data_IF_857862329868
#
_entry.id   IF_857862329868
#
_cell.length_a   1.000
_cell.length_b   1.000
_cell.length_c   1.000
_cell.angle_alpha   90.00
_cell.angle_beta   90.00
_cell.angle_gamma   90.00
#
_symmetry.space_group_name_H-M   'P 1'
#
loop_
_entity.id
_entity.type
_entity.pdbx_description
1 polymer ?
#
# COMPACT_ATOMS: atom_id res chain seq x y z
N UNK A 1 -5.65 -30.33 -4.02
CA UNK A 1 -5.35 -28.58 -4.18
C UNK A 1 -6.14 -28.02 -2.59
N UNK A 2 -4.99 -28.13 -1.25
CA UNK A 2 -5.55 -27.62 -0.22
C UNK A 2 -6.32 -26.17 -0.31
N UNK A 3 -6.87 -25.87 0.20
CA UNK A 3 -7.86 -24.43 0.40
C UNK A 3 -7.24 -23.44 0.19
N UNK A 4 -6.04 -23.37 1.29
CA UNK A 4 -5.14 -22.16 1.19
C UNK A 4 -4.18 -21.72 0.26
N UNK A 5 -3.86 -23.09 -0.89
CA UNK A 5 -3.39 -22.93 -1.59
C UNK A 5 -4.07 -21.73 -3.11
N UNK A 6 -4.99 -22.20 -3.06
CA UNK A 6 -6.14 -21.69 -3.95
C UNK A 6 -6.61 -20.41 -3.44
N UNK A 7 -6.45 -20.23 -1.92
CA UNK A 7 -6.67 -18.65 -1.58
C UNK A 7 -5.40 -17.24 -1.89
N UNK A 8 -4.22 -18.14 -1.70
CA UNK A 8 -3.09 -17.69 -2.30
C UNK A 8 -3.12 -16.91 -3.60
N UNK A 9 -3.55 -18.64 -4.76
CA UNK A 9 -3.61 -18.10 -5.94
C UNK A 9 -4.66 -16.87 -6.41
N UNK A 10 -5.45 -17.30 -5.89
CA UNK A 10 -6.50 -15.66 -5.82
C UNK A 10 -6.14 -14.35 -5.54
N UNK A 11 -5.27 -14.52 -4.27
CA UNK A 11 -5.07 -13.23 -3.37
C UNK A 11 -3.50 -12.55 -5.03
N UNK A 12 -3.09 -13.56 -5.24
CA UNK A 12 -1.59 -13.43 -6.00
C UNK A 12 -2.30 -12.49 -7.52
N UNK A 13 -3.00 -13.25 -7.78
CA UNK A 13 -3.82 -12.91 -9.48
C UNK A 13 -4.42 -10.86 -8.97
N UNK A 14 -5.29 -11.21 -7.87
CA UNK A 14 -5.59 -9.92 -7.31
C UNK A 14 -5.09 -8.81 -7.24
N UNK A 15 -4.09 -9.47 -6.53
CA UNK A 15 -2.72 -8.06 -6.65
C UNK A 15 -1.76 -7.83 -8.08
N UNK A 16 -1.87 -8.43 -9.24
CA UNK A 16 -0.78 -8.85 -9.92
C UNK A 16 0.69 -9.35 -9.96
N UNK A 17 0.41 -10.18 -8.54
CA UNK A 17 1.70 -10.84 -8.10
C UNK A 17 2.02 -12.30 -9.32
N UNK A 18 3.36 -12.44 -9.02
CA UNK A 18 3.45 -13.93 -9.66
C UNK A 18 2.81 -14.72 -8.72
N UNK A 19 1.99 -16.20 -9.47
CA UNK A 19 1.40 -17.39 -9.15
C UNK A 19 2.51 -17.43 -7.64
N UNK A 20 2.15 -18.15 -6.37
CA UNK A 20 2.97 -18.48 -5.27
C UNK A 20 3.64 -19.60 -6.20
N UNK A 21 5.14 -19.90 -5.42
CA UNK A 21 5.67 -21.36 -6.25
C UNK A 21 5.60 -22.08 -4.80
N UNK A 22 5.82 -23.03 -4.88
CA UNK A 22 5.67 -24.10 -3.66
C UNK A 22 7.52 -25.11 -3.91
N UNK A 23 7.98 -25.57 -2.90
CA UNK A 23 8.84 -26.32 -2.93
C UNK A 23 8.74 -27.02 -1.81
N UNK A 24 8.88 -28.30 -1.64
CA UNK A 24 8.46 -29.19 -0.75
C UNK A 24 9.88 -29.93 -0.51
N UNK A 25 10.47 -30.00 0.73
CA UNK A 25 11.32 -30.74 1.10
C UNK A 25 11.41 -32.15 1.87
N UNK A 26 11.97 -33.18 1.62
CA UNK A 26 11.66 -34.61 2.51
C UNK A 26 12.79 -34.40 3.32
N UNK A 27 12.99 -34.45 4.67
CA UNK A 27 13.74 -34.80 5.61
C UNK A 27 13.62 -36.52 6.26
N UNK A 28 14.63 -37.01 7.15
CA UNK A 28 14.40 -38.00 7.79
C UNK A 28 13.37 -37.72 8.61
N UNK A 29 13.15 -36.59 9.79
CA UNK A 29 11.95 -36.44 10.41
C UNK A 29 10.66 -36.04 10.02
N UNK A 30 10.53 -35.83 8.48
CA UNK A 30 8.87 -35.67 7.78
C UNK A 30 9.52 -34.78 6.75
N UNK A 31 8.19 -33.99 6.28
CA UNK A 31 8.49 -33.38 5.51
C UNK A 31 8.29 -31.50 5.82
N UNK A 32 8.89 -30.50 4.92
CA UNK A 32 8.97 -29.31 5.26
C UNK A 32 8.37 -28.93 4.09
N UNK A 33 7.94 -27.32 4.10
CA UNK A 33 7.40 -26.74 2.94
C UNK A 33 7.89 -25.26 2.63
N UNK A 34 8.82 -24.62 1.41
CA UNK A 34 9.08 -23.22 0.86
C UNK A 34 7.45 -22.99 0.16
N UNK A 35 7.38 -21.52 0.64
CA UNK A 35 6.18 -21.02 -0.49
C UNK A 35 6.93 -19.75 -0.98
N UNK A 36 7.49 -19.47 -2.43
CA UNK A 36 7.76 -18.14 -2.85
C UNK A 36 6.35 -16.97 -2.92
N UNK A 37 6.31 -16.13 -2.54
CA UNK A 37 4.76 -14.97 -2.59
C UNK A 37 5.56 -13.80 -2.68
N UNK A 38 5.81 -13.26 -4.16
CA UNK A 38 6.14 -11.67 -3.79
C UNK A 38 7.94 -11.55 -3.35
N UNK A 39 8.21 -12.10 -4.02
CA UNK A 39 9.68 -12.30 -3.52
C UNK A 39 10.05 -12.76 -1.68
N UNK A 40 9.07 -13.17 -0.78
CA UNK A 40 9.49 -13.00 0.18
C UNK A 40 8.84 -14.88 0.33
N UNK A 41 9.65 -15.48 1.30
CA UNK A 41 10.05 -16.91 1.72
C UNK A 41 9.19 -17.12 2.35
N UNK A 42 8.47 -18.23 2.60
CA UNK A 42 7.28 -18.79 3.71
C UNK A 42 7.60 -20.01 3.92
N UNK A 43 8.42 -20.20 5.20
CA UNK A 43 8.62 -21.79 5.39
C UNK A 43 7.48 -22.36 6.56
N UNK A 44 7.23 -23.70 6.36
CA UNK A 44 6.63 -24.53 7.79
C UNK A 44 8.03 -24.18 9.28
N UNK A 45 7.36 -24.08 10.03
CA UNK A 45 7.70 -24.08 11.44
C UNK A 45 8.45 -25.81 11.83
N UNK A 46 7.72 -26.87 11.78
CA UNK A 46 7.91 -27.99 11.85
C UNK A 46 7.90 -29.03 11.13
N UNK A 47 8.39 -30.02 10.76
CA UNK A 47 8.40 -31.08 10.14
C UNK A 47 7.19 -31.85 10.10
N UNK A 48 5.91 -32.01 9.47
CA UNK A 48 5.26 -32.43 8.63
C UNK A 48 4.84 -34.13 8.16
N UNK A 49 3.90 -34.90 8.65
CA UNK A 49 4.00 -36.15 7.93
C UNK A 49 4.12 -36.46 6.74
N UNK A 50 3.44 -35.50 5.98
CA UNK A 50 3.01 -35.64 4.50
C UNK A 50 3.26 -34.02 3.85
N UNK A 51 3.69 -34.60 2.61
CA UNK A 51 4.04 -33.59 1.29
C UNK A 51 2.50 -32.64 1.67
N UNK A 52 1.43 -33.05 1.37
CA UNK A 52 0.25 -31.85 1.13
C UNK A 52 0.02 -31.51 2.77
N UNK A 53 0.61 -32.11 3.50
CA UNK A 53 0.32 -31.22 4.97
C UNK A 53 1.41 -29.86 5.04
N UNK A 54 2.38 -29.92 4.88
CA UNK A 54 3.40 -29.14 4.65
C UNK A 54 3.22 -27.99 3.90
N UNK A 55 2.57 -28.58 2.45
CA UNK A 55 2.54 -27.11 1.92
C UNK A 55 1.04 -26.62 2.26
N UNK A 56 -0.10 -26.86 2.59
CA UNK A 56 -1.07 -26.67 3.18
C UNK A 56 -0.99 -25.50 4.43
N UNK A 57 -0.04 -26.20 5.27
CA UNK A 57 0.46 -25.02 6.14
C UNK A 57 1.27 -23.76 5.96
N UNK A 58 2.23 -24.00 5.56
CA UNK A 58 3.11 -23.21 4.82
C UNK A 58 1.95 -21.93 3.64
N UNK A 59 1.22 -22.35 2.93
CA UNK A 59 0.40 -22.02 2.98
C UNK A 59 -0.83 -20.86 3.23
N UNK A 60 -1.18 -21.62 4.27
CA UNK A 60 -1.99 -20.97 5.66
C UNK A 60 -1.21 -19.72 6.26
N UNK A 61 -0.07 -20.06 6.69
CA UNK A 61 0.90 -18.81 7.08
C UNK A 61 1.65 -17.81 5.99
N UNK A 62 2.17 -18.28 4.45
CA UNK A 62 1.55 -17.12 3.76
C UNK A 62 0.29 -16.61 3.30
N UNK A 63 -0.35 -17.10 3.50
CA UNK A 63 -1.99 -16.06 3.39
C UNK A 63 -1.83 -15.15 4.31
N UNK A 64 -2.07 -15.67 5.27
CA UNK A 64 -2.29 -14.62 6.90
C UNK A 64 -0.89 -14.00 7.06
N UNK A 65 0.08 -14.07 6.21
CA UNK A 65 0.91 -12.80 6.19
C UNK A 65 0.62 -11.87 5.49
N UNK A 66 0.72 -12.38 4.05
CA UNK A 66 0.54 -11.62 2.61
C UNK A 66 -1.17 -10.55 2.72
N UNK A 67 -2.22 -11.23 3.27
CA UNK A 67 -3.38 -10.38 3.47
C UNK A 67 -3.26 -9.31 4.26
N UNK A 68 -2.41 -9.27 5.13
CA UNK A 68 -2.61 -7.93 6.02
C UNK A 68 -1.59 -7.42 5.35
N UNK A 69 -0.27 -7.68 5.14
CA UNK A 69 0.90 -6.82 4.39
C UNK A 69 0.48 -6.02 3.18
N UNK A 70 -0.48 -5.11 3.40
CA UNK A 70 -0.37 -4.09 1.84
C UNK A 70 0.68 -3.33 2.05
N UNK A 71 2.04 -3.80 2.01
CA UNK A 71 3.07 -3.20 1.59
C UNK A 71 2.83 -2.65 0.12
N UNK A 72 2.90 -1.54 0.01
CA UNK A 72 3.06 -0.51 -1.30
C UNK A 72 4.32 -0.76 -1.41
N UNK A 73 4.45 -1.44 -2.24
CA UNK A 73 5.73 -2.21 -3.07
C UNK A 73 6.37 -0.52 -4.10
N UNK A 74 5.47 0.45 -3.85
CA UNK A 74 5.53 1.72 -4.61
C UNK A 74 5.39 2.67 -3.76
N UNK A 75 6.07 3.07 -2.49
CA UNK A 75 6.05 3.92 -1.34
C UNK A 75 7.28 4.53 -0.64
N UNK A 76 8.06 3.58 -1.73
CA UNK A 76 9.82 3.72 -1.22
C UNK A 76 10.85 4.62 -2.10
N UNK A 77 10.45 5.42 -2.02
CA UNK A 77 11.23 6.40 -2.88
C UNK A 77 11.98 5.90 -3.69
N UNK A 78 11.88 6.03 -5.25
CA UNK A 78 12.59 5.32 -6.38
C UNK A 78 12.37 7.03 -7.40
N UNK A 79 13.17 8.00 -6.98
CA UNK A 79 13.28 9.43 -8.04
C UNK A 79 12.30 10.45 -8.10
N UNK A 80 12.04 11.11 -6.49
CA UNK A 80 12.13 12.60 -6.46
C UNK A 80 10.95 12.64 -6.30
N UNK A 81 9.90 11.86 -6.69
CA UNK A 81 8.55 13.10 -7.20
C UNK A 81 7.19 12.87 -6.70
N UNK A 82 7.32 13.63 -5.54
CA UNK A 82 5.73 14.28 -5.17
C UNK A 82 4.70 14.09 -5.80
N UNK A 83 4.25 13.52 -5.69
CA UNK A 83 2.25 13.46 -6.99
C UNK A 83 1.38 13.75 -5.50
N UNK A 84 1.06 15.01 -5.39
CA UNK A 84 -0.40 15.30 -4.99
C UNK A 84 -0.04 15.91 -3.47
N UNK A 85 0.47 17.11 -3.53
CA UNK A 85 -0.37 18.08 -2.43
C UNK A 85 0.01 19.39 -3.59
N UNK A 86 -1.08 20.42 -3.38
CA UNK A 86 -0.40 21.56 -3.49
C UNK A 86 0.33 22.31 -2.91
N UNK A 87 1.48 22.41 -3.52
CA UNK A 87 2.40 23.25 -2.84
C UNK A 87 2.37 24.48 -2.68
N UNK A 88 1.38 24.87 -1.17
CA UNK A 88 1.71 26.44 -0.48
C UNK A 88 2.69 26.82 0.24
N UNK A 89 3.46 27.99 -0.50
CA UNK A 89 4.51 28.23 0.21
C UNK A 89 6.02 28.30 -0.77
N UNK A 90 5.94 29.04 -1.23
CA UNK A 90 6.68 30.28 -0.96
C UNK A 90 8.58 29.99 -0.71
N UNK A 91 8.66 30.45 -1.71
CA UNK A 91 10.27 31.16 -2.03
C UNK A 91 10.98 31.01 -2.93
N UNK A 92 10.38 32.07 -4.24
CA UNK A 92 11.85 32.81 -4.86
C UNK A 92 12.02 34.16 -4.52
N UNK A 93 13.01 34.29 -4.81
CA UNK A 93 13.44 35.42 -4.12
C UNK A 93 14.06 36.46 -5.34
N UNK A 94 13.10 36.88 -5.86
CA UNK A 94 13.18 38.12 -6.55
C UNK A 94 12.57 39.40 -6.91
N UNK A 95 14.48 40.06 -6.21
CA UNK A 95 14.67 41.68 -6.44
C UNK A 95 13.67 42.63 -6.27
N UNK A 96 13.24 43.34 -5.29
CA UNK A 96 12.79 44.52 -4.95
C UNK A 96 12.94 45.44 -6.36
N UNK A 97 11.70 45.39 -6.53
CA UNK A 97 11.48 47.24 -6.94
C UNK A 97 10.28 47.43 -7.24
N UNK A 98 10.28 48.78 -5.82
CA UNK A 98 9.29 49.20 -5.71
C UNK A 98 8.43 49.86 -6.65
N UNK A 99 7.26 49.90 -6.59
CA UNK A 99 6.30 51.46 -6.90
C UNK A 99 4.72 51.18 -6.01
N UNK A 100 4.45 52.60 -5.68
CA UNK A 100 3.41 52.44 -5.04
C UNK A 100 2.08 52.51 -6.29
N UNK A 101 1.00 52.02 -5.69
CA UNK A 101 -0.20 53.05 -5.71
C UNK A 101 -1.64 52.26 -5.31
N UNK A 102 -2.31 51.98 -4.12
CA UNK A 102 -3.23 51.73 -3.91
C UNK A 102 -4.28 52.86 -3.76
N UNK A 103 -4.94 53.74 -4.50
CA UNK A 103 -5.79 54.44 -4.74
C UNK A 103 -7.32 54.41 -3.91
N UNK A 104 -7.32 54.26 -3.01
CA UNK A 104 -8.92 54.71 -2.04
C UNK A 104 -10.04 54.82 -3.37
N UNK A 105 -11.23 54.71 -3.56
CA UNK A 105 -12.43 55.12 -2.85
C UNK A 105 -13.37 53.97 -3.49
N UNK A 106 -15.07 53.56 -2.96
CA UNK A 106 -15.84 54.77 -2.01
C UNK A 106 -17.08 53.55 -1.67
N UNK A 107 -17.29 53.82 -0.62
CA UNK A 107 -18.47 53.74 0.27
C UNK A 107 -19.62 53.93 -0.86
N UNK A 108 -20.78 52.65 -0.33
CA UNK A 108 -22.33 53.45 -0.26
C UNK A 108 -22.89 52.35 0.67
N UNK A 109 -23.38 52.73 1.78
CA UNK A 109 -24.89 51.96 2.89
C UNK A 109 -25.64 52.19 2.04
N UNK A 110 -26.68 51.16 2.42
CA UNK A 110 -28.11 51.11 2.15
C UNK A 110 -28.76 50.12 3.48
N UNK A 111 -29.52 50.43 4.95
CA UNK A 111 -29.90 49.92 5.62
C UNK A 111 -31.41 49.96 4.62
N UNK A 112 -32.43 48.70 4.96
CA UNK A 112 -33.78 48.86 5.53
C UNK A 112 -34.01 47.71 6.00
N UNK A 113 -34.68 48.00 7.58
CA UNK A 113 -35.92 47.26 8.09
C UNK A 113 -37.32 47.79 7.85
N UNK A 114 -37.71 46.47 7.64
CA UNK A 114 -39.50 46.61 7.63
C UNK A 114 -40.02 45.02 8.13
N UNK A 115 -40.47 45.19 9.81
CA UNK A 115 -41.70 44.64 10.19
C UNK A 115 -42.71 44.16 9.43
N UNK A 116 -43.76 43.08 10.08
CA UNK A 116 -44.96 42.90 9.43
C UNK A 116 -45.20 41.86 8.55
N UNK A 117 -45.86 40.76 8.80
CA UNK A 117 -47.52 40.75 10.06
C UNK A 117 -47.38 39.24 10.53
#
# INVERSE_FOLDING_TARGET
MGFYMAYLDNLCRRRGWKSPQYKTYRDGQGFTCLVLVNDQEYHTDLPYQTDALAQENAATQAFMICRQSSVCRGMLARNGVIQGLPANETTERHKRRSDRRNHSVTLSSSSSSTSSD
#
